data_IF_001146723841
#
_entry.id   IF_001146723841
#
_cell.length_a   1.000
_cell.length_b   1.000
_cell.length_c   1.000
_cell.angle_alpha   90.00
_cell.angle_beta   90.00
_cell.angle_gamma   90.00
#
_symmetry.space_group_name_H-M   'P 1'
#
loop_
_entity.id
_entity.type
_entity.pdbx_description
1 polymer ?
#
# COMPACT_ATOMS: atom_id res chain seq x y z
N UNK A 1 -27.57 9.27 -13.83
CA UNK A 1 -28.23 10.97 -14.23
C UNK A 1 -29.39 10.96 -14.05
N UNK A 2 -30.72 11.62 -14.17
CA UNK A 2 -32.34 11.41 -13.71
C UNK A 2 -32.59 10.29 -14.39
N UNK A 3 -33.66 10.27 -14.32
CA UNK A 3 -34.83 9.34 -15.53
C UNK A 3 -35.02 9.86 -16.86
N UNK A 4 -35.39 9.45 -18.06
CA UNK A 4 -34.96 9.85 -18.98
C UNK A 4 -34.42 10.53 -19.24
N UNK A 5 -33.01 10.83 -19.00
CA UNK A 5 -32.03 11.81 -19.72
C UNK A 5 -30.99 11.21 -19.92
N UNK A 6 -30.41 11.36 -21.30
CA UNK A 6 -29.47 10.56 -21.93
C UNK A 6 -27.92 11.56 -22.66
N UNK A 7 -27.96 12.46 -21.96
CA UNK A 7 -26.64 13.28 -22.35
C UNK A 7 -26.75 14.74 -20.84
N UNK A 8 -25.26 15.17 -20.80
CA UNK A 8 -24.59 15.81 -19.84
C UNK A 8 -24.09 17.11 -20.26
N UNK A 9 -24.46 18.40 -20.44
CA UNK A 9 -24.15 19.43 -21.19
C UNK A 9 -23.31 20.32 -20.16
N UNK A 10 -21.95 20.56 -20.78
CA UNK A 10 -20.96 21.51 -19.53
C UNK A 10 -21.53 23.00 -19.21
N UNK A 11 -21.14 23.53 -18.20
CA UNK A 11 -22.90 24.78 -17.71
C UNK A 11 -21.27 25.87 -18.81
N UNK A 12 -20.31 25.78 -20.04
CA UNK A 12 -19.93 26.45 -20.45
C UNK A 12 -20.19 26.14 -21.90
N UNK A 13 -21.16 25.18 -21.81
CA UNK A 13 -21.70 25.29 -23.54
C UNK A 13 -23.01 25.86 -23.41
N UNK A 14 -23.86 26.47 -22.28
CA UNK A 14 -24.96 27.16 -22.23
C UNK A 14 -24.92 28.53 -22.08
N UNK A 15 -26.42 28.92 -22.29
CA UNK A 15 -26.12 30.78 -22.01
C UNK A 15 -27.62 29.97 -21.91
N UNK A 16 -28.13 31.07 -20.30
CA UNK A 16 -29.80 31.04 -19.75
C UNK A 16 -30.02 32.14 -20.41
N UNK A 17 -31.37 31.98 -20.73
CA UNK A 17 -32.05 33.19 -21.85
C UNK A 17 -33.23 33.95 -21.16
N UNK A 18 -33.37 33.94 -19.60
CA UNK A 18 -33.94 34.50 -18.93
C UNK A 18 -33.58 35.07 -17.59
N UNK A 19 -33.02 36.87 -17.49
CA UNK A 19 -32.89 36.99 -15.75
C UNK A 19 -34.36 37.86 -15.50
N UNK A 20 -34.97 36.96 -14.58
CA UNK A 20 -36.63 37.88 -14.19
C UNK A 20 -35.74 39.81 -13.47
N UNK A 21 -35.69 40.61 -14.72
CA UNK A 21 -35.82 41.75 -14.01
C UNK A 21 -37.44 42.27 -12.78
N UNK A 22 -37.67 41.49 -11.60
CA UNK A 22 -39.00 41.82 -10.66
C UNK A 22 -38.96 42.90 -10.53
N UNK A 23 -39.94 43.63 -11.13
CA UNK A 23 -40.29 45.21 -11.00
C UNK A 23 -40.09 45.72 -8.90
N UNK A 24 -39.33 46.86 -9.03
CA UNK A 24 -39.42 47.16 -7.87
C UNK A 24 -40.58 47.58 -6.94
N UNK A 25 -40.92 46.76 -5.85
CA UNK A 25 -42.07 47.39 -4.87
C UNK A 25 -41.40 47.90 -3.76
N UNK A 26 -41.16 49.04 -3.70
CA UNK A 26 -40.51 49.49 -2.07
C UNK A 26 -41.69 49.23 -0.92
N UNK A 27 -41.28 48.25 0.34
CA UNK A 27 -41.46 48.74 1.67
C UNK A 27 -40.56 47.85 2.85
N UNK A 28 -40.26 48.35 3.46
CA UNK A 28 -39.32 48.14 4.56
C UNK A 28 -39.57 47.41 5.47
N UNK A 29 -39.23 45.87 5.79
CA UNK A 29 -38.85 45.30 7.90
C UNK A 29 -38.02 44.09 7.20
N UNK A 30 -36.85 44.23 7.90
CA UNK A 30 -35.65 43.39 8.65
C UNK A 30 -36.36 41.85 8.88
N UNK A 31 -35.29 41.32 8.26
CA UNK A 31 -34.74 40.04 8.56
C UNK A 31 -33.63 39.42 7.79
N UNK A 32 -32.98 38.89 8.38
CA UNK A 32 -31.99 38.48 8.11
C UNK A 32 -31.62 37.23 7.32
N UNK A 33 -31.93 36.70 6.58
CA UNK A 33 -32.21 35.51 5.58
C UNK A 33 -31.10 35.53 4.37
N UNK A 34 -30.21 34.62 4.17
CA UNK A 34 -29.30 33.87 3.52
C UNK A 34 -29.93 34.50 2.09
N UNK A 35 -29.46 35.38 1.16
CA UNK A 35 -29.89 36.32 0.17
C UNK A 35 -28.98 35.39 -1.19
N UNK A 36 -29.46 33.79 -1.36
CA UNK A 36 -28.73 33.96 -2.51
C UNK A 36 -30.08 33.31 -3.00
N UNK A 37 -30.71 34.40 -3.95
CA UNK A 37 -32.38 34.69 -4.99
C UNK A 37 -31.95 33.47 -5.71
N UNK A 38 -32.24 32.54 -5.12
CA UNK A 38 -32.50 31.41 -6.94
C UNK A 38 -33.24 32.06 -8.23
N UNK A 39 -31.92 32.45 -8.73
CA UNK A 39 -32.06 32.71 -10.60
C UNK A 39 -32.93 31.90 -11.22
N UNK A 40 -34.30 31.97 -10.94
CA UNK A 40 -35.33 30.79 -11.65
C UNK A 40 -35.00 30.94 -13.04
N UNK A 41 -33.84 30.06 -13.52
CA UNK A 41 -33.59 29.82 -15.15
C UNK A 41 -34.59 29.00 -15.71
N UNK A 42 -35.62 29.56 -16.43
CA UNK A 42 -36.38 29.18 -16.65
C UNK A 42 -36.02 28.75 -18.14
N UNK A 43 -35.24 28.93 -18.73
CA UNK A 43 -34.63 29.04 -20.14
C UNK A 43 -33.11 28.91 -20.94
N UNK A 44 -32.55 28.17 -21.31
CA UNK A 44 -31.36 27.67 -21.63
C UNK A 44 -30.80 27.58 -22.99
N UNK A 45 -30.33 28.32 -23.46
CA UNK A 45 -29.71 28.27 -24.99
C UNK A 45 -28.47 27.01 -25.27
N UNK A 46 -28.52 26.00 -26.12
CA UNK A 46 -27.57 24.75 -26.13
C UNK A 46 -26.96 25.77 -27.90
N UNK A 47 -25.54 25.56 -27.42
CA UNK A 47 -25.10 25.89 -29.06
C UNK A 47 -24.41 25.34 -29.77
N UNK A 48 -23.97 23.58 -29.30
CA UNK A 48 -23.69 22.77 -30.08
C UNK A 48 -25.20 21.58 -30.07
N UNK A 49 -24.40 20.50 -31.22
CA UNK A 49 -25.05 19.57 -30.97
C UNK A 49 -24.74 18.52 -30.05
N UNK A 50 -25.88 17.86 -28.98
CA UNK A 50 -25.61 16.88 -28.19
C UNK A 50 -25.65 15.06 -28.27
N UNK A 51 -24.90 14.83 -28.35
CA UNK A 51 -24.75 13.08 -28.62
C UNK A 51 -25.43 12.83 -27.60
N UNK A 52 -26.36 11.77 -27.79
CA UNK A 52 -26.59 10.14 -26.79
C UNK A 52 -25.01 9.91 -26.42
N UNK A 53 -25.10 9.89 -24.81
CA UNK A 53 -23.94 9.45 -24.08
C UNK A 53 -22.83 10.22 -23.52
N UNK A 54 -23.47 11.72 -24.01
CA UNK A 54 -22.65 12.89 -23.83
C UNK A 54 -21.78 13.19 -22.46
N UNK A 55 -21.05 13.35 -22.52
CA UNK A 55 -20.53 13.77 -20.43
C UNK A 55 -21.21 12.40 -19.73
N UNK A 56 -21.46 11.67 -20.03
CA UNK A 56 -21.95 10.21 -19.17
C UNK A 56 -21.30 9.49 -19.09
N UNK A 57 -21.00 8.98 -17.35
CA UNK A 57 -20.00 7.80 -16.72
C UNK A 57 -20.85 6.81 -17.07
N UNK A 58 -20.68 5.73 -17.80
CA UNK A 58 -21.76 4.37 -17.99
C UNK A 58 -21.27 3.93 -16.63
N UNK A 59 -22.55 2.86 -16.17
CA UNK A 59 -22.27 1.86 -14.80
C UNK A 59 -21.29 0.75 -15.48
N UNK A 60 -20.74 0.69 -14.53
CA UNK A 60 -19.32 -0.77 -14.66
C UNK A 60 -18.08 0.35 -15.85
N UNK A 61 -18.02 1.23 -15.95
CA UNK A 61 -17.23 2.13 -16.67
C UNK A 61 -15.53 1.77 -15.99
N UNK A 62 -15.78 2.11 -14.71
CA UNK A 62 -14.53 1.79 -14.79
C UNK A 62 -13.86 0.03 -14.08
N UNK A 63 -14.76 -0.52 -13.54
CA UNK A 63 -15.22 -1.90 -12.87
C UNK A 63 -16.21 -2.84 -12.93
N UNK A 64 -16.50 -3.53 -13.60
CA UNK A 64 -18.03 -4.21 -13.81
C UNK A 64 -17.71 -5.45 -12.65
N UNK A 65 -18.75 -5.70 -11.88
CA UNK A 65 -18.64 -7.18 -11.27
C UNK A 65 -18.29 -8.27 -11.36
N UNK A 66 -17.39 -9.33 -10.62
CA UNK A 66 -16.55 -10.28 -10.89
C UNK A 66 -15.35 -9.80 -11.78
N UNK A 67 -15.26 -8.42 -12.51
CA UNK A 67 -13.98 -8.64 -12.62
C UNK A 67 -12.51 -8.34 -12.21
N UNK A 68 -11.85 -9.38 -12.68
CA UNK A 68 -10.66 -9.74 -11.91
C UNK A 68 -9.63 -8.36 -11.46
N UNK A 69 -9.21 -7.67 -10.52
CA UNK A 69 -8.73 -6.20 -10.13
C UNK A 69 -7.31 -6.58 -10.24
N UNK A 70 -6.88 -7.53 -9.48
CA UNK A 70 -5.36 -7.83 -9.58
C UNK A 70 -4.90 -9.61 -9.75
N UNK A 71 -4.17 -10.20 -9.86
CA UNK A 71 -4.21 -11.78 -9.99
C UNK A 71 -3.59 -12.02 -9.11
N UNK A 72 -3.61 -13.17 -8.54
CA UNK A 72 -2.42 -14.18 -7.85
C UNK A 72 -1.59 -13.98 -8.03
N UNK A 73 -0.80 -13.94 -6.75
CA UNK A 73 1.11 -13.37 -6.50
C UNK A 73 1.46 -12.35 -6.90
N UNK A 74 0.36 -11.38 -7.30
CA UNK A 74 1.05 -9.88 -7.37
C UNK A 74 1.15 -9.40 -6.66
N UNK A 75 2.48 -8.63 -6.72
CA UNK A 75 3.20 -7.60 -5.79
C UNK A 75 2.12 -6.57 -5.75
N UNK A 76 1.60 -6.14 -4.75
CA UNK A 76 0.45 -5.03 -4.58
C UNK A 76 1.26 -3.28 -4.49
N UNK A 77 1.20 -2.69 -5.36
CA UNK A 77 1.92 -1.86 -6.10
C UNK A 77 0.73 -0.33 -5.33
N UNK A 78 1.11 0.96 -4.74
CA UNK A 78 0.67 1.52 -4.63
C UNK A 78 -1.19 2.06 -5.76
N UNK A 79 -0.40 1.66 -6.77
CA UNK A 79 -1.88 1.72 -8.20
C UNK A 79 -3.12 0.77 -7.73
N UNK A 80 -2.48 -0.35 -7.92
CA UNK A 80 -3.64 -1.95 -6.74
C UNK A 80 -4.15 -1.43 -5.43
N UNK A 81 -3.57 -0.46 -4.86
CA UNK A 81 -4.10 0.15 -3.96
C UNK A 81 -5.58 0.85 -3.99
N UNK A 82 -5.15 1.92 -4.94
CA UNK A 82 -6.64 2.43 -6.09
C UNK A 82 -7.50 1.82 -6.07
N UNK A 83 -7.23 0.73 -7.29
CA UNK A 83 -7.75 0.26 -8.04
C UNK A 83 -8.86 -0.88 -7.27
N UNK A 84 -8.01 -1.59 -6.13
CA UNK A 84 -8.99 -2.66 -5.57
C UNK A 84 -10.01 -1.19 -4.42
N UNK A 85 -9.27 -0.42 -3.68
CA UNK A 85 -10.45 0.79 -3.12
C UNK A 85 -11.84 0.89 -4.15
N UNK A 86 -11.08 1.57 -5.40
CA UNK A 86 -12.41 2.12 -6.13
C UNK A 86 -13.61 0.35 -6.61
N UNK A 87 -12.97 -0.64 -6.58
CA UNK A 87 -13.56 -1.91 -6.65
C UNK A 87 -14.41 -2.44 -5.48
N UNK A 88 -14.37 -2.01 -4.17
CA UNK A 88 -14.99 -1.64 -2.78
C UNK A 88 -13.99 -3.19 -1.92
N UNK A 89 -12.26 -3.62 -2.01
CA UNK A 89 -12.35 -4.05 -1.84
C UNK A 89 -11.24 -3.84 -0.84
N UNK A 90 -11.77 -3.86 0.41
CA UNK A 90 -10.95 -3.31 1.82
C UNK A 90 -10.11 -4.29 2.79
N UNK A 91 -10.56 -5.53 2.13
CA UNK A 91 -9.78 -6.65 2.87
C UNK A 91 -8.82 -7.48 2.14
N UNK A 92 -7.89 -8.08 2.05
CA UNK A 92 -7.32 -8.68 0.48
C UNK A 92 -6.39 -9.78 2.12
N UNK A 93 -6.37 -11.39 1.31
CA UNK A 93 -5.76 -12.36 1.81
C UNK A 93 -3.90 -12.28 0.76
N UNK A 94 -3.17 -11.72 2.12
CA UNK A 94 -1.82 -12.10 1.72
C UNK A 94 -1.32 -12.75 2.08
N UNK A 95 0.10 -13.19 1.55
CA UNK A 95 1.27 -14.06 1.94
C UNK A 95 1.92 -13.87 3.25
N UNK A 96 1.90 -14.00 4.41
CA UNK A 96 2.94 -13.93 5.36
C UNK A 96 4.26 -13.78 4.97
N UNK A 97 4.84 -12.89 5.58
CA UNK A 97 6.63 -12.66 5.56
C UNK A 97 6.92 -14.08 6.38
N UNK A 98 8.41 -14.29 5.31
CA UNK A 98 8.97 -16.02 5.75
C UNK A 98 9.99 -15.50 6.83
N UNK A 99 9.86 -16.18 8.36
CA UNK A 99 10.48 -15.80 9.59
C UNK A 99 11.77 -16.66 9.13
N UNK A 100 12.98 -15.68 9.17
CA UNK A 100 14.19 -16.63 8.65
C UNK A 100 14.87 -16.27 10.48
N UNK A 101 15.60 -16.77 11.10
CA UNK A 101 16.58 -16.92 12.33
C UNK A 101 18.08 -16.90 11.01
N UNK A 102 18.91 -16.21 11.92
CA UNK A 102 20.39 -16.37 11.08
C UNK A 102 20.98 -16.68 12.78
N UNK A 103 21.86 -17.69 12.95
CA UNK A 103 22.84 -18.36 13.97
C UNK A 103 24.17 -17.98 13.35
N UNK A 104 25.22 -17.20 13.81
CA UNK A 104 26.61 -16.89 13.75
C UNK A 104 27.35 -17.61 15.03
N UNK A 105 27.74 -18.12 13.96
CA UNK A 105 29.14 -19.50 14.93
C UNK A 105 30.23 -19.07 14.55
N UNK A 106 31.21 -19.50 15.61
CA UNK A 106 33.17 -19.33 15.84
C UNK A 106 33.07 -18.94 17.23
N UNK A 107 34.49 -19.57 17.51
CA UNK A 107 35.18 -19.22 18.91
C UNK A 107 35.72 -17.81 18.79
N UNK A 108 36.20 -17.53 17.39
CA UNK A 108 37.08 -16.32 16.49
C UNK A 108 35.97 -15.01 16.79
N UNK A 109 34.66 -15.38 16.85
CA UNK A 109 33.59 -13.89 16.77
C UNK A 109 33.55 -13.31 17.99
N UNK A 110 33.46 -12.43 17.84
CA UNK A 110 33.34 -10.90 19.00
C UNK A 110 32.07 -10.36 18.49
N UNK A 111 31.27 -9.68 19.61
CA UNK A 111 30.21 -8.59 19.10
C UNK A 111 30.93 -7.44 18.47
N UNK A 112 29.65 -6.68 18.35
CA UNK A 112 29.89 -5.11 17.63
C UNK A 112 30.37 -4.26 18.97
N UNK A 113 31.72 -3.59 18.96
CA UNK A 113 31.26 -2.77 20.49
C UNK A 113 32.32 -3.56 21.27
N UNK A 114 33.25 -4.55 21.79
CA UNK A 114 33.87 -5.63 22.12
C UNK A 114 35.26 -4.81 21.48
N UNK A 115 36.16 -5.22 22.55
CA UNK A 115 37.87 -4.76 22.53
C UNK A 115 37.82 -6.04 21.60
N UNK A 116 39.00 -5.53 20.71
CA UNK A 116 39.45 -6.52 19.85
C UNK A 116 40.89 -7.12 20.12
N UNK A 117 41.15 -8.16 20.40
CA UNK A 117 42.29 -9.13 20.78
C UNK A 117 42.39 -10.31 19.96
N UNK A 118 44.07 -10.45 19.92
CA UNK A 118 44.56 -10.81 18.48
C UNK A 118 43.39 -12.23 18.48
N UNK A 119 43.52 -12.58 17.21
CA UNK A 119 42.39 -13.95 16.93
C UNK A 119 41.32 -13.86 17.07
N UNK A 120 40.47 -12.21 17.20
CA UNK A 120 39.05 -12.16 17.24
C UNK A 120 38.55 -11.14 16.04
N UNK A 121 37.54 -11.90 15.31
CA UNK A 121 36.83 -11.18 14.35
C UNK A 121 35.62 -11.09 14.75
N UNK A 122 35.29 -9.42 14.80
CA UNK A 122 33.83 -8.63 15.04
C UNK A 122 32.55 -9.33 14.06
N UNK A 123 31.81 -9.53 14.65
CA UNK A 123 30.88 -10.38 13.59
C UNK A 123 29.84 -9.41 13.18
N UNK A 124 29.87 -9.30 12.03
CA UNK A 124 28.80 -8.32 11.33
C UNK A 124 28.41 -8.68 9.79
N UNK A 125 28.33 -10.07 9.34
CA UNK A 125 28.06 -10.68 8.64
C UNK A 125 26.04 -10.53 8.92
N UNK A 126 25.68 -11.29 9.83
CA UNK A 126 24.60 -11.56 10.39
C UNK A 126 23.89 -10.59 10.49
N UNK A 127 24.16 -8.73 10.32
CA UNK A 127 23.79 -7.78 9.89
C UNK A 127 23.41 -7.32 8.53
N UNK A 128 24.45 -7.76 8.05
CA UNK A 128 24.63 -7.77 6.68
C UNK A 128 23.29 -8.36 5.94
N UNK A 129 23.42 -9.97 6.14
CA UNK A 129 22.18 -10.90 5.51
C UNK A 129 20.95 -10.21 6.47
N UNK A 130 20.43 -10.08 7.34
CA UNK A 130 19.36 -9.82 8.23
C UNK A 130 18.85 -8.78 6.89
N UNK A 131 18.98 -7.72 6.98
CA UNK A 131 19.07 -6.47 6.06
C UNK A 131 18.60 -6.94 5.05
N UNK A 132 19.41 -7.70 3.91
CA UNK A 132 19.19 -8.38 2.92
C UNK A 132 17.71 -9.33 2.94
N UNK A 133 17.60 -9.92 3.84
CA UNK A 133 16.08 -10.45 3.93
C UNK A 133 15.44 -9.41 4.41
N UNK A 134 15.27 -9.09 4.97
CA UNK A 134 14.16 -7.95 4.92
C UNK A 134 13.35 -6.92 4.09
N UNK A 135 14.88 -7.06 2.76
CA UNK A 135 14.91 -5.94 2.04
C UNK A 135 13.69 -6.88 0.58
N UNK A 136 14.20 -8.54 0.74
CA UNK A 136 13.20 -9.16 0.21
C UNK A 136 12.07 -9.82 0.64
N UNK A 137 11.83 -8.56 1.91
CA UNK A 137 10.30 -9.11 2.31
C UNK A 137 9.94 -10.07 3.11
N UNK A 138 11.29 -10.87 3.92
CA UNK A 138 11.11 -11.40 5.12
C UNK A 138 11.21 -10.64 6.30
N UNK A 139 11.26 -11.85 7.35
CA UNK A 139 11.03 -11.05 8.57
C UNK A 139 12.44 -11.78 9.66
N UNK A 140 13.66 -10.85 9.60
CA UNK A 140 14.86 -11.94 9.94
C UNK A 140 14.87 -11.64 11.43
N UNK A 141 15.60 -12.52 12.03
CA UNK A 141 15.67 -12.07 13.61
C UNK A 141 17.43 -12.89 14.00
N UNK A 142 18.38 -12.50 14.77
CA UNK A 142 19.70 -12.43 14.61
C UNK A 142 19.93 -13.03 16.41
N UNK A 143 20.41 -14.36 16.17
CA UNK A 143 20.97 -15.17 17.63
C UNK A 143 22.08 -14.01 18.06
N UNK A 144 22.56 -14.45 18.99
CA UNK A 144 23.61 -14.46 20.10
C UNK A 144 24.92 -15.36 19.24
N UNK A 145 26.25 -14.78 19.74
CA UNK A 145 27.19 -15.63 19.03
C UNK A 145 27.18 -16.96 19.54
N UNK A 146 27.12 -18.03 18.80
CA UNK A 146 27.05 -19.55 19.17
C UNK A 146 28.34 -19.97 19.27
N UNK A 147 29.21 -20.54 20.31
CA UNK A 147 30.59 -21.23 19.91
C UNK A 147 30.85 -22.45 19.89
N UNK A 148 31.65 -23.16 19.20
CA UNK A 148 31.66 -24.24 18.34
C UNK A 148 31.82 -25.65 19.19
N UNK A 149 30.41 -25.52 20.00
CA UNK A 149 29.98 -26.25 21.26
C UNK A 149 28.63 -27.42 20.12
N UNK A 150 29.29 -28.66 19.59
CA UNK A 150 28.20 -29.38 19.06
C UNK A 150 27.02 -29.70 19.58
N UNK A 151 26.68 -30.07 21.13
CA UNK A 151 25.67 -30.22 21.80
C UNK A 151 25.05 -28.97 21.96
N UNK A 152 25.48 -27.36 22.31
CA UNK A 152 24.78 -26.20 22.43
C UNK A 152 24.72 -25.82 20.98
N UNK A 153 25.19 -25.98 19.52
CA UNK A 153 24.95 -26.05 18.13
C UNK A 153 23.34 -27.04 17.55
N UNK A 154 23.69 -27.85 18.10
CA UNK A 154 22.30 -29.08 17.98
C UNK A 154 21.04 -28.72 18.80
N UNK A 155 21.31 -28.06 19.97
CA UNK A 155 19.84 -27.07 20.70
C UNK A 155 19.42 -26.28 20.37
N UNK A 156 20.53 -25.12 19.72
CA UNK A 156 20.26 -24.00 19.35
C UNK A 156 19.05 -23.95 17.87
N UNK A 157 20.14 -25.13 16.95
CA UNK A 157 19.66 -25.31 15.73
C UNK A 157 18.03 -26.23 15.82
N UNK A 158 17.87 -26.79 16.73
CA UNK A 158 16.00 -27.38 16.63
C UNK A 158 15.07 -26.66 17.40
N UNK A 159 15.66 -25.51 18.26
CA UNK A 159 15.34 -24.47 18.93
C UNK A 159 14.87 -23.54 17.70
N UNK A 160 15.44 -23.33 17.02
CA UNK A 160 15.40 -22.28 15.48
C UNK A 160 14.67 -22.91 14.78
N UNK A 161 14.86 -23.79 14.37
CA UNK A 161 13.43 -24.90 13.47
C UNK A 161 12.59 -25.05 13.84
N UNK A 162 12.19 -24.99 14.96
CA UNK A 162 10.70 -25.40 15.91
C UNK A 162 9.78 -23.97 15.38
N UNK A 163 10.74 -22.57 15.26
CA UNK A 163 10.15 -21.36 15.43
C UNK A 163 10.15 -20.17 14.39
N UNK A 164 10.96 -21.19 13.26
CA UNK A 164 11.18 -20.22 12.30
C UNK A 164 10.93 -20.79 10.77
N UNK A 165 10.93 -20.22 9.62
CA UNK A 165 10.67 -20.99 8.54
C UNK A 165 11.76 -21.29 7.43
N UNK A 166 13.08 -20.38 7.97
CA UNK A 166 14.47 -20.70 7.38
C UNK A 166 15.13 -20.13 8.40
N UNK A 167 16.21 -21.35 8.53
CA UNK A 167 17.52 -21.56 9.48
C UNK A 167 18.42 -21.00 8.86
N UNK A 168 19.14 -19.79 8.68
CA UNK A 168 20.86 -19.61 8.68
C UNK A 168 22.33 -19.77 9.16
N UNK A 169 22.83 -20.73 9.39
CA UNK A 169 24.03 -20.56 10.09
C UNK A 169 25.22 -19.96 9.11
N UNK A 170 25.77 -19.06 9.73
CA UNK A 170 26.82 -18.53 9.84
C UNK A 170 28.42 -19.01 10.16
N UNK A 171 28.91 -19.34 9.54
CA UNK A 171 29.89 -21.11 10.34
C UNK A 171 31.59 -20.44 9.34
N UNK A 172 32.26 -20.27 9.66
CA UNK A 172 33.28 -20.01 9.16
C UNK A 172 33.72 -21.05 8.48
N UNK A 173 34.72 -20.81 7.38
CA UNK A 173 35.47 -21.89 6.01
C UNK A 173 36.24 -22.95 7.27
N UNK A 174 35.11 -24.26 7.57
CA UNK A 174 36.08 -25.13 7.88
C UNK A 174 37.09 -25.69 6.58
N UNK A 175 37.85 -25.09 5.98
CA UNK A 175 39.20 -25.87 5.39
C UNK A 175 40.21 -26.60 6.39
N UNK A 176 39.63 -27.93 6.90
CA UNK A 176 40.15 -28.64 7.68
C UNK A 176 41.06 -28.63 8.90
N UNK A 177 40.19 -28.78 10.21
CA UNK A 177 41.11 -29.19 10.98
C UNK A 177 40.49 -30.21 12.39
N UNK A 178 39.55 -29.54 12.22
CA UNK A 178 37.66 -29.82 13.43
C UNK A 178 36.56 -30.21 12.85
N UNK A 179 36.14 -31.22 12.05
CA UNK A 179 35.15 -31.78 11.86
C UNK A 179 35.44 -33.03 13.42
#
# INVERSE_FOLDING_TARGET
>A
IPFGFDAVIKIEDINPLNKFKGEKNKDISNDFTDDSKEENIKEIKIFSAVSPGQHIRNIGEDVVANQLIIPVNHKIRPVDIGALLAGGVNQLLVRRKPKVVIIPTGDELIQPGEEISPGKIIEYNSKIIKGLICEWGGKAKVCEIVKDIPVDLKRILLEAASQNDIVVVLAGSSAGSKD
#
